data_IF_649269082265
#
_entry.id   IF_649269082265
#
_cell.length_a   1.000
_cell.length_b   1.000
_cell.length_c   1.000
_cell.angle_alpha   90.00
_cell.angle_beta   90.00
_cell.angle_gamma   90.00
#
_symmetry.space_group_name_H-M   'P 1'
#
loop_
_entity.id
_entity.type
_entity.pdbx_description
1 polymer ?
#
# COMPACT_ATOMS: atom_id res chain seq x y z
N UNK A 1 -3.99 -2.04 -22.46
CA UNK A 1 -4.79 -2.28 -21.55
C UNK A 1 -6.24 -2.89 -22.13
N UNK A 2 -6.59 -4.43 -21.57
CA UNK A 2 -7.59 -4.82 -22.17
C UNK A 2 -9.11 -3.89 -22.04
N UNK A 3 -9.86 -4.00 -22.95
CA UNK A 3 -11.37 -4.24 -22.66
C UNK A 3 -12.17 -4.31 -21.36
N UNK A 4 -12.03 -5.71 -20.79
CA UNK A 4 -12.61 -5.74 -20.18
C UNK A 4 -11.94 -4.61 -18.62
N UNK A 5 -10.76 -4.77 -18.39
CA UNK A 5 -10.64 -4.50 -17.03
C UNK A 5 -10.57 -2.41 -17.23
N UNK A 6 -10.52 -1.71 -18.52
CA UNK A 6 -12.06 -0.41 -18.73
C UNK A 6 -13.15 -0.74 -17.97
N UNK A 7 -13.87 -1.42 -18.34
CA UNK A 7 -15.20 -2.26 -17.59
C UNK A 7 -15.14 -2.17 -16.68
N UNK A 8 -14.23 -2.82 -15.82
CA UNK A 8 -14.38 -3.23 -14.49
C UNK A 8 -13.91 -1.61 -13.99
N UNK A 9 -12.58 -0.69 -14.43
CA UNK A 9 -12.41 0.55 -13.68
C UNK A 9 -14.01 1.09 -13.68
N UNK A 10 -14.40 0.99 -14.67
CA UNK A 10 -15.50 2.69 -15.29
C UNK A 10 -16.46 2.02 -14.04
N UNK A 11 -17.09 0.73 -13.72
CA UNK A 11 -18.14 0.52 -12.24
C UNK A 11 -17.43 0.70 -11.36
N UNK A 12 -15.99 0.63 -10.89
CA UNK A 12 -15.65 0.86 -9.55
C UNK A 12 -15.25 2.07 -9.34
N UNK A 13 -15.74 3.00 -10.23
CA UNK A 13 -15.30 4.77 -9.89
C UNK A 13 -13.84 4.93 -10.08
N UNK A 14 -12.85 4.24 -10.95
CA UNK A 14 -11.49 4.55 -10.33
C UNK A 14 -11.19 5.02 -11.37
N UNK A 15 -10.33 6.57 -11.10
CA UNK A 15 -9.61 7.47 -12.50
C UNK A 15 -9.38 6.80 -13.33
N UNK A 16 -9.70 7.51 -14.26
CA UNK A 16 -8.82 7.29 -16.08
C UNK A 16 -7.25 6.43 -16.20
N UNK A 17 -6.42 7.15 -14.86
CA UNK A 17 -5.29 6.36 -14.95
C UNK A 17 -5.09 5.50 -14.30
N UNK A 18 -6.06 4.85 -13.40
CA UNK A 18 -5.50 4.02 -12.51
C UNK A 18 -5.60 2.84 -13.58
N UNK A 19 -4.32 1.98 -13.30
CA UNK A 19 -4.05 1.16 -13.97
C UNK A 19 -3.82 -0.34 -13.43
N UNK A 20 -4.10 -1.67 -14.26
CA UNK A 20 -4.14 -2.65 -13.19
C UNK A 20 -2.69 -3.49 -12.33
N UNK A 21 -1.49 -2.54 -12.48
CA UNK A 21 -0.54 -2.34 -11.99
C UNK A 21 -0.46 -1.49 -10.65
N UNK A 22 -1.25 -0.87 -10.70
CA UNK A 22 -1.67 0.46 -9.46
C UNK A 22 -2.54 -0.62 -8.55
N UNK A 23 -3.42 -1.57 -8.79
CA UNK A 23 -4.00 -2.33 -7.96
C UNK A 23 -3.17 -3.11 -7.41
N UNK A 24 -1.95 -3.70 -8.03
CA UNK A 24 -1.16 -4.68 -7.54
C UNK A 24 -0.46 -4.25 -6.32
N UNK A 25 0.23 -2.85 -6.78
CA UNK A 25 1.09 -1.72 -6.16
C UNK A 25 0.32 -1.89 -4.33
N UNK A 26 -1.08 -1.67 -4.51
CA UNK A 26 -2.12 -1.70 -4.02
C UNK A 26 -1.93 -2.60 -2.97
N UNK A 27 -2.48 -3.77 -3.26
CA UNK A 27 -2.89 -5.10 -2.45
C UNK A 27 -0.99 -5.26 -1.40
N UNK A 28 -0.02 -5.06 -2.47
CA UNK A 28 1.36 -5.55 -1.68
C UNK A 28 1.40 -4.23 -0.49
N UNK A 29 0.76 -2.51 -0.63
CA UNK A 29 1.03 -1.88 0.84
C UNK A 29 0.38 -2.60 1.64
N UNK A 30 -0.63 -2.94 1.37
CA UNK A 30 -1.92 -3.06 1.74
C UNK A 30 -1.35 -4.99 2.99
N UNK A 31 -1.12 -5.41 2.62
CA UNK A 31 -0.35 -6.49 3.06
C UNK A 31 0.90 -6.45 3.77
N UNK A 32 1.56 -5.54 3.33
CA UNK A 32 3.11 -4.83 4.36
C UNK A 32 2.29 -4.25 5.61
N UNK A 33 1.71 -3.37 5.06
CA UNK A 33 1.11 -2.20 6.40
C UNK A 33 -0.16 -3.40 7.17
N UNK A 34 -0.42 -4.80 7.06
CA UNK A 34 -0.72 -5.48 8.05
C UNK A 34 0.20 -6.42 8.54
N UNK A 35 1.41 -5.99 8.36
CA UNK A 35 2.26 -6.74 9.12
C UNK A 35 2.47 -8.61 8.32
N UNK A 36 2.30 -8.49 7.12
CA UNK A 36 2.32 -9.78 6.66
C UNK A 36 3.52 -10.08 6.27
N UNK A 37 4.58 -11.44 6.17
CA UNK A 37 5.92 -11.54 5.98
C UNK A 37 6.22 -11.28 4.64
N UNK A 38 7.37 -10.08 5.03
CA UNK A 38 7.56 -9.70 3.42
C UNK A 38 8.09 -11.19 2.34
N UNK A 39 8.29 -12.28 2.99
CA UNK A 39 9.08 -13.19 1.87
C UNK A 39 7.71 -13.89 1.28
N UNK A 40 6.46 -13.86 2.35
CA UNK A 40 5.34 -14.53 1.95
C UNK A 40 4.85 -13.29 0.55
N UNK A 41 4.90 -12.12 0.94
CA UNK A 41 4.20 -11.14 0.06
C UNK A 41 5.50 -10.96 -1.26
N UNK A 42 6.15 -11.10 -1.26
CA UNK A 42 7.27 -11.18 -2.51
C UNK A 42 6.88 -12.55 -3.39
N UNK A 43 6.44 -14.04 -2.47
CA UNK A 43 6.08 -14.89 -3.35
C UNK A 43 4.93 -15.06 -4.04
N UNK A 44 3.66 -14.14 -3.34
CA UNK A 44 2.85 -13.52 -3.45
C UNK A 44 2.55 -12.86 -5.11
N UNK A 45 3.34 -11.91 -5.10
CA UNK A 45 3.65 -10.89 -5.91
C UNK A 45 4.72 -11.58 -7.21
N UNK A 46 5.10 -12.73 -6.90
CA UNK A 46 6.34 -13.30 -7.58
C UNK A 46 7.61 -12.40 -8.11
N UNK A 47 7.89 -12.16 -7.11
CA UNK A 47 9.18 -11.31 -7.23
C UNK A 47 10.10 -12.43 -7.12
N UNK A 48 10.97 -11.89 -8.08
CA UNK A 48 12.50 -12.97 -7.96
C UNK A 48 13.13 -13.32 -6.82
N UNK A 49 12.98 -11.92 -5.48
CA UNK A 49 13.80 -11.94 -4.56
C UNK A 49 12.55 -11.05 -3.62
N UNK A 50 13.32 -11.25 -2.59
CA UNK A 50 12.12 -10.74 -1.44
C UNK A 50 12.79 -8.81 -1.50
N UNK A 51 13.63 -8.88 -1.66
CA UNK A 51 14.73 -7.49 -1.57
C UNK A 51 14.25 -6.53 -2.49
N UNK A 52 13.34 -7.23 -3.86
CA UNK A 52 12.90 -6.26 -4.48
C UNK A 52 11.68 -5.70 -4.16
N UNK A 53 10.63 -6.25 -3.27
CA UNK A 53 9.65 -6.11 -2.59
C UNK A 53 10.11 -4.80 -1.92
N UNK A 54 11.00 -5.09 -0.96
CA UNK A 54 11.21 -4.15 0.21
C UNK A 54 12.01 -3.01 -0.40
N UNK A 55 12.88 -3.05 -1.29
CA UNK A 55 13.07 -1.53 -2.47
C UNK A 55 12.44 -1.42 -2.82
N UNK A 56 11.21 -1.65 -3.06
CA UNK A 56 9.44 -1.02 -3.72
C UNK A 56 8.80 -0.31 -3.16
N UNK A 57 8.91 -0.79 -1.68
CA UNK A 57 7.69 -1.03 -0.81
C UNK A 57 7.57 -0.78 0.42
N UNK A 58 9.14 -0.99 0.99
CA UNK A 58 9.63 -0.84 2.29
C UNK A 58 9.22 0.46 2.81
N UNK A 59 9.93 1.95 1.76
CA UNK A 59 9.92 2.98 1.90
C UNK A 59 8.45 3.64 2.53
N UNK A 60 7.46 2.97 1.66
CA UNK A 60 5.98 3.14 2.36
C UNK A 60 5.86 2.94 3.27
N UNK A 61 6.35 1.75 3.69
CA UNK A 61 5.76 0.99 5.48
C UNK A 61 6.50 2.14 6.44
N UNK A 62 7.49 2.72 6.20
CA UNK A 62 7.79 3.74 7.51
C UNK A 62 7.17 4.84 7.34
N UNK A 63 6.94 5.85 5.79
CA UNK A 63 5.63 6.45 6.08
C UNK A 63 4.09 6.41 6.59
N UNK A 64 4.13 5.44 6.09
CA UNK A 64 2.56 4.59 6.58
C UNK A 64 2.30 4.11 8.27
N UNK A 65 3.76 4.34 8.52
CA UNK A 65 4.19 3.74 10.30
C UNK A 65 3.65 5.42 11.02
N UNK A 66 4.97 6.36 9.92
CA UNK A 66 4.38 7.42 10.89
C UNK A 66 2.82 8.40 10.50
N UNK A 67 2.24 8.00 9.60
CA UNK A 67 1.01 8.93 9.32
C UNK A 67 -0.22 8.06 10.46
N UNK A 68 0.03 6.26 10.69
CA UNK A 68 -0.81 5.90 11.63
C UNK A 68 -0.37 6.67 13.65
N UNK A 69 1.08 6.94 13.14
CA UNK A 69 1.31 7.34 14.62
C UNK A 69 0.86 8.40 14.83
N UNK A 70 1.13 9.30 13.83
CA UNK A 70 0.11 11.13 14.10
C UNK A 70 -1.37 10.86 13.83
N UNK A 71 -1.71 10.39 13.22
CA UNK A 71 -3.02 10.13 13.23
C UNK A 71 -3.69 9.44 14.74
N UNK A 72 -2.58 8.67 15.73
CA UNK A 72 -3.17 8.30 16.56
C UNK A 72 -2.76 9.50 17.95
N UNK A 73 -1.84 10.09 17.61
CA UNK A 73 -1.32 11.51 18.83
C UNK A 73 -3.20 12.28 18.90
N UNK A 74 -3.16 12.40 17.58
CA UNK A 74 -4.25 13.53 17.21
C UNK A 74 -5.93 12.68 18.19
N UNK A 75 -5.72 11.86 18.12
CA UNK A 75 -7.05 10.78 18.44
C UNK A 75 -6.68 10.79 19.74
N UNK A 76 -5.83 10.61 20.21
CA UNK A 76 -5.23 10.60 21.59
C UNK A 76 -5.30 12.07 22.81
N UNK A 77 -5.39 13.00 22.13
CA UNK A 77 -4.51 14.33 22.18
C UNK A 77 -3.52 14.91 22.73
N UNK A 78 -2.80 13.61 22.46
CA UNK A 78 -1.10 13.73 22.48
C UNK A 78 -0.38 15.39 21.56
N UNK A 79 -1.19 15.39 20.73
CA UNK A 79 -0.63 16.73 19.72
C UNK A 79 -0.83 18.10 20.66
N UNK A 80 -1.59 18.17 21.91
CA UNK A 80 -1.68 19.62 22.55
C UNK A 80 -1.15 18.98 23.39
N UNK A 81 -0.08 18.36 24.05
CA UNK A 81 0.31 18.25 24.70
C UNK A 81 2.08 18.97 24.66
N UNK A 82 2.69 18.49 23.76
CA UNK A 82 3.41 18.50 22.82
C UNK A 82 4.11 20.42 22.33
N UNK A 83 3.17 20.98 22.33
CA UNK A 83 2.97 22.61 22.14
C UNK A 83 3.65 23.43 23.20
#
# INVERSE_FOLDING_TARGET
MTARWRTVRKRLGLPGKFRLHDSRASKINDDLDAGENLVEVAANARHHNPGCTMRAYGRRRADSAKRLATASADRTGLSTVAA
#
